data_IF_046849312068
#
_entry.id   IF_046849312068
#
_cell.length_a   1.000
_cell.length_b   1.000
_cell.length_c   1.000
_cell.angle_alpha   90.00
_cell.angle_beta   90.00
_cell.angle_gamma   90.00
#
_symmetry.space_group_name_H-M   'P 1'
#
loop_
_entity.id
_entity.type
_entity.pdbx_description
1 polymer ?
#
# COMPACT_ATOMS: atom_id res chain seq x y z
N UNK A 1 41.16 70.50 0.88
CA UNK A 1 42.30 69.47 1.19
C UNK A 1 41.34 68.12 1.33
N UNK A 2 40.75 67.58 -0.04
CA UNK A 2 41.58 66.83 -1.07
C UNK A 2 41.75 65.21 -0.62
N UNK A 3 40.80 64.35 -1.03
CA UNK A 3 40.63 62.95 -1.00
C UNK A 3 41.47 61.85 0.08
N UNK A 4 40.61 60.99 0.60
CA UNK A 4 40.60 59.43 -0.54
C UNK A 4 39.60 58.50 0.22
N UNK A 5 38.64 58.21 -0.06
CA UNK A 5 38.80 57.20 -1.55
C UNK A 5 39.07 55.75 -0.77
N UNK A 6 38.05 54.78 -0.53
CA UNK A 6 37.94 53.16 -0.28
C UNK A 6 36.80 52.56 -0.08
N UNK A 7 35.76 52.45 -0.65
CA UNK A 7 35.21 51.36 -1.68
C UNK A 7 35.61 50.30 -1.08
N UNK A 8 34.38 49.74 -0.26
CA UNK A 8 34.46 48.15 -0.34
C UNK A 8 32.98 47.58 -1.08
N UNK A 9 32.89 47.81 -1.92
CA UNK A 9 31.97 46.96 -3.11
C UNK A 9 32.10 45.15 -2.03
N UNK A 10 30.92 44.89 -1.49
CA UNK A 10 30.66 43.44 -1.07
C UNK A 10 29.12 43.25 -1.63
N UNK A 11 29.56 42.53 -3.22
CA UNK A 11 28.11 42.11 -3.77
C UNK A 11 28.43 40.32 -3.96
N UNK A 12 27.33 39.74 -3.71
CA UNK A 12 26.83 38.58 -3.99
C UNK A 12 27.42 37.33 -3.45
N UNK A 13 26.55 36.82 -3.35
CA UNK A 13 25.89 36.16 -3.75
C UNK A 13 24.99 35.22 -2.53
N UNK A 14 23.37 35.04 -2.58
CA UNK A 14 22.58 34.35 -2.22
C UNK A 14 22.20 33.46 -3.25
N UNK A 15 23.25 32.18 -3.08
CA UNK A 15 22.66 30.98 -3.72
C UNK A 15 21.40 30.40 -2.48
N UNK A 16 20.43 30.88 -3.80
CA UNK A 16 18.86 30.10 -3.55
C UNK A 16 19.35 28.57 -4.23
N UNK A 17 19.86 27.92 -3.08
CA UNK A 17 19.57 26.52 -3.58
C UNK A 17 18.32 26.12 -3.50
N UNK A 18 17.66 26.29 -4.73
CA UNK A 18 16.53 25.85 -5.13
C UNK A 18 16.23 24.34 -5.11
N UNK A 19 16.68 23.17 -3.63
CA UNK A 19 15.99 22.25 -4.07
C UNK A 19 15.02 22.03 -5.02
N UNK A 20 14.82 21.54 -6.12
CA UNK A 20 14.23 20.94 -6.75
C UNK A 20 14.24 19.56 -6.25
N UNK A 21 12.98 19.41 -5.68
CA UNK A 21 13.23 18.04 -4.90
C UNK A 21 11.72 17.98 -6.06
N UNK A 22 12.28 17.42 -6.86
CA UNK A 22 11.32 16.46 -8.08
C UNK A 22 10.49 16.57 -7.36
N UNK A 23 9.20 16.78 -7.54
CA UNK A 23 7.92 16.08 -7.75
C UNK A 23 7.85 14.37 -8.28
N UNK A 24 8.14 13.74 -7.34
CA UNK A 24 8.12 12.36 -7.75
C UNK A 24 6.64 12.29 -7.55
N UNK A 25 5.70 12.31 -8.55
CA UNK A 25 4.10 12.59 -8.75
C UNK A 25 4.33 10.84 -8.24
N UNK A 26 3.93 10.76 -7.04
CA UNK A 26 4.28 9.80 -6.59
C UNK A 26 2.53 8.44 -7.06
N UNK A 27 2.52 7.83 -7.77
CA UNK A 27 1.57 7.22 -8.63
C UNK A 27 1.00 6.42 -7.31
N UNK A 28 -0.47 6.19 -7.23
CA UNK A 28 -0.89 5.42 -6.60
C UNK A 28 -0.99 3.65 -7.20
N UNK A 29 0.15 2.75 -6.60
CA UNK A 29 -0.60 1.77 -7.35
C UNK A 29 -1.47 1.27 -7.12
N UNK A 30 -2.61 0.59 -7.89
CA UNK A 30 -3.40 -0.42 -8.12
C UNK A 30 -3.46 -1.90 -8.26
N UNK A 31 -3.33 -2.28 -7.41
CA UNK A 31 -3.54 -4.04 -7.32
C UNK A 31 -4.79 -5.14 -7.81
N UNK A 32 -4.70 -5.27 -8.85
CA UNK A 32 -6.10 -6.19 -9.26
C UNK A 32 -5.87 -7.84 -9.71
N UNK A 33 -7.14 -8.19 -9.65
CA UNK A 33 -7.52 -9.78 -9.66
C UNK A 33 -7.56 -10.50 -8.39
N UNK A 34 -7.73 -11.68 -8.52
CA UNK A 34 -8.03 -12.62 -7.78
C UNK A 34 -7.15 -13.32 -6.83
N UNK A 35 -6.89 -13.12 -5.77
CA UNK A 35 -5.94 -13.73 -4.97
C UNK A 35 -6.45 -15.67 -4.44
N UNK A 36 -5.40 -15.71 -4.85
CA UNK A 36 -4.48 -17.50 -4.44
C UNK A 36 -3.81 -17.78 -3.97
N UNK A 37 -4.00 -18.90 -3.56
CA UNK A 37 -2.66 -19.66 -2.91
C UNK A 37 -1.03 -19.10 -3.72
N UNK A 38 -1.47 -19.03 -5.18
CA UNK A 38 -0.01 -19.00 -5.96
C UNK A 38 0.52 -17.60 -5.76
N UNK A 39 -0.08 -16.59 -5.60
CA UNK A 39 -0.07 -14.77 -5.89
C UNK A 39 -0.14 -14.30 -4.71
N UNK A 40 -0.20 -15.07 -3.11
CA UNK A 40 -0.99 -14.15 -2.25
C UNK A 40 0.41 -13.99 -1.82
N UNK A 41 1.98 -14.53 -1.99
CA UNK A 41 2.85 -14.42 -1.15
C UNK A 41 3.59 -12.83 -1.88
N UNK A 42 3.00 -12.55 -3.50
CA UNK A 42 3.33 -11.50 -4.37
C UNK A 42 2.97 -10.05 -3.14
N UNK A 43 1.20 -10.59 -3.31
CA UNK A 43 0.59 -9.28 -2.54
C UNK A 43 0.83 -8.87 -1.22
N UNK A 44 1.62 -10.19 -0.26
CA UNK A 44 1.85 -9.40 1.34
C UNK A 44 3.00 -9.08 1.01
N UNK A 45 4.37 -9.34 -0.08
CA UNK A 45 5.37 -8.49 0.00
C UNK A 45 4.82 -7.44 -0.24
N UNK A 46 4.25 -7.12 -0.99
CA UNK A 46 3.34 -5.60 -1.46
C UNK A 46 3.12 -4.77 -0.48
N UNK A 47 2.10 -5.38 -0.03
CA UNK A 47 1.18 -4.72 1.45
C UNK A 47 2.04 -4.38 2.38
N UNK A 48 3.32 -5.47 2.28
CA UNK A 48 4.71 -4.96 3.86
C UNK A 48 5.45 -3.61 3.26
N UNK A 49 6.23 -3.68 2.04
CA UNK A 49 6.57 -2.69 1.61
C UNK A 49 5.44 -0.77 1.10
N UNK A 50 3.74 -1.46 1.60
CA UNK A 50 3.39 -0.20 1.12
C UNK A 50 2.68 0.25 2.77
N UNK A 51 3.68 -0.22 3.62
CA UNK A 51 3.11 0.17 5.39
C UNK A 51 2.99 1.68 5.12
N UNK A 52 1.92 1.95 6.03
CA UNK A 52 1.91 3.54 6.11
C UNK A 52 1.48 4.37 5.20
N UNK A 53 1.64 3.74 3.13
CA UNK A 53 1.04 4.28 2.20
C UNK A 53 0.06 3.92 1.53
N UNK A 54 -0.61 5.07 0.90
CA UNK A 54 -2.21 4.63 0.14
C UNK A 54 -1.90 4.08 -0.69
N UNK A 55 -2.46 3.01 -1.05
CA UNK A 55 -3.02 1.60 -1.86
C UNK A 55 -3.99 1.81 -2.54
N UNK A 56 -4.57 1.61 -3.98
CA UNK A 56 -5.58 1.10 -4.48
C UNK A 56 -5.63 -0.33 -4.59
N UNK A 57 -6.76 -1.08 -4.37
CA UNK A 57 -7.22 -3.10 -4.26
C UNK A 57 -8.12 -2.82 -5.39
N UNK A 58 -8.17 -3.39 -6.11
CA UNK A 58 -9.30 -4.22 -6.61
C UNK A 58 -9.43 -5.68 -7.10
N UNK A 59 -9.40 -6.30 -5.67
CA UNK A 59 -9.38 -7.54 -5.38
C UNK A 59 -10.78 -8.19 -4.94
N UNK A 60 -10.05 -9.59 -5.21
CA UNK A 60 -11.38 -11.13 -4.59
C UNK A 60 -10.45 -12.21 -4.63
N UNK A 61 -10.89 -12.17 -2.99
CA UNK A 61 -10.98 -13.54 -2.46
C UNK A 61 -11.88 -14.32 -2.21
N UNK A 62 -11.70 -15.55 -2.71
CA UNK A 62 -12.60 -16.73 -2.49
C UNK A 62 -12.43 -16.96 -0.86
N UNK A 63 -14.09 -17.07 -0.50
CA UNK A 63 -14.48 -17.58 0.61
C UNK A 63 -14.39 -18.98 0.57
N UNK A 64 -13.42 -19.99 1.45
CA UNK A 64 -13.20 -20.91 1.77
C UNK A 64 -12.87 -21.12 3.23
N UNK A 65 -13.73 -21.81 3.78
CA UNK A 65 -13.94 -22.31 5.19
C UNK A 65 -12.88 -23.38 5.08
N UNK A 66 -12.87 -24.23 4.19
CA UNK A 66 -11.81 -25.47 4.13
C UNK A 66 -10.54 -25.50 3.39
N UNK A 67 -10.22 -24.45 3.44
CA UNK A 67 -9.03 -24.45 2.92
C UNK A 67 -8.05 -25.07 3.25
N UNK A 68 -7.33 -26.04 2.34
CA UNK A 68 -6.08 -26.84 2.16
C UNK A 68 -4.79 -25.97 2.81
N UNK A 69 -3.80 -26.52 3.01
CA UNK A 69 -2.43 -26.10 2.77
C UNK A 69 -2.41 -25.68 1.35
N UNK A 70 -1.75 -24.61 1.34
CA UNK A 70 -1.45 -23.91 0.08
C UNK A 70 -2.12 -23.02 -0.41
N UNK A 71 -3.69 -23.00 0.00
CA UNK A 71 -4.62 -22.20 0.08
C UNK A 71 -4.60 -21.39 0.68
N UNK A 72 -5.75 -20.36 -0.21
CA UNK A 72 -5.84 -18.99 0.73
C UNK A 72 -7.37 -18.93 1.33
N UNK A 73 -7.07 -19.18 2.98
CA UNK A 73 -8.71 -18.74 3.93
C UNK A 73 -8.73 -17.77 4.02
N UNK A 74 -10.13 -17.42 3.69
CA UNK A 74 -10.86 -15.80 3.98
C UNK A 74 -11.61 -15.92 4.42
N UNK A 75 -12.23 -15.07 5.39
CA UNK A 75 -13.56 -15.08 6.03
C UNK A 75 -13.74 -13.80 6.84
N UNK A 76 -14.83 -13.52 7.47
CA UNK A 76 -15.38 -12.61 8.01
C UNK A 76 -15.84 -13.37 9.54
N UNK A 77 -14.72 -12.74 10.55
CA UNK A 77 -15.25 -12.33 11.89
C UNK A 77 -15.62 -11.63 12.56
N UNK A 78 -16.69 -11.43 13.51
CA UNK A 78 -17.60 -10.21 14.36
C UNK A 78 -16.64 -8.61 13.27
N UNK A 79 -17.37 -8.76 11.73
CA UNK A 79 -17.29 -7.96 10.81
C UNK A 79 -16.09 -7.77 10.71
N UNK A 80 -14.66 -8.17 11.17
CA UNK A 80 -13.41 -8.05 10.59
C UNK A 80 -13.24 -9.36 9.68
N UNK A 81 -12.55 -9.13 8.59
CA UNK A 81 -12.26 -9.43 7.34
C UNK A 81 -10.82 -9.91 7.93
N UNK A 82 -10.74 -11.20 7.84
CA UNK A 82 -9.19 -12.50 7.92
C UNK A 82 -8.88 -12.91 6.84
N UNK A 83 -7.95 -12.70 6.26
CA UNK A 83 -7.45 -13.27 5.12
C UNK A 83 -5.89 -14.15 5.25
N UNK A 84 -5.60 -15.58 4.91
CA UNK A 84 -3.97 -16.18 5.31
C UNK A 84 -3.42 -17.27 4.50
N UNK A 85 -2.19 -17.48 3.62
CA UNK A 85 -2.34 -18.55 3.12
C UNK A 85 -1.85 -19.88 4.70
N UNK A 86 -2.84 -21.55 3.77
CA UNK A 86 -2.72 -22.21 4.99
C UNK A 86 -1.46 -22.65 4.72
N UNK A 87 -1.11 -22.66 6.35
CA UNK A 87 0.09 -23.70 6.04
C UNK A 87 1.64 -22.67 5.23
N UNK A 88 1.25 -21.78 5.26
CA UNK A 88 2.60 -20.89 4.44
C UNK A 88 2.20 -19.09 5.04
N UNK A 89 3.10 -18.25 4.26
CA UNK A 89 2.85 -17.07 4.62
C UNK A 89 3.36 -16.75 6.02
N UNK A 90 4.04 -14.99 6.32
CA UNK A 90 4.11 -14.84 7.05
C UNK A 90 3.12 -13.66 8.17
N UNK A 91 2.38 -13.40 7.36
CA UNK A 91 1.12 -12.14 7.66
C UNK A 91 -0.02 -12.77 7.57
N UNK A 92 -1.41 -12.29 7.57
CA UNK A 92 -2.69 -12.14 7.39
C UNK A 92 -2.94 -10.84 7.08
N UNK A 93 -3.44 -10.55 5.82
CA UNK A 93 -4.41 -9.42 5.50
C UNK A 93 -6.00 -9.31 6.06
N UNK A 94 -5.98 -8.30 6.96
CA UNK A 94 -7.14 -8.00 8.09
C UNK A 94 -8.07 -6.40 7.54
N UNK A 95 -9.04 -6.34 7.86
CA UNK A 95 -9.99 -4.99 7.33
C UNK A 95 -11.46 -5.05 8.04
N UNK A 96 -11.36 -3.93 8.42
CA UNK A 96 -13.24 -4.00 9.27
C UNK A 96 -14.21 -3.17 8.33
N UNK A 97 -13.65 -2.64 7.22
CA UNK A 97 -14.34 -2.31 6.12
C UNK A 97 -13.29 -1.53 4.77
N UNK A 98 -14.48 -1.56 3.79
CA UNK A 98 -13.94 -1.34 2.28
C UNK A 98 -13.88 -2.50 1.73
N UNK A 99 -14.49 -3.71 2.29
CA UNK A 99 -14.82 -4.63 1.51
C UNK A 99 -16.38 -4.95 1.26
N UNK A 100 -16.38 -5.70 -0.01
CA UNK A 100 -18.14 -5.94 0.00
C UNK A 100 -18.09 -7.72 0.03
N UNK A 101 -19.07 -8.26 0.75
CA UNK A 101 -19.07 -10.03 0.92
C UNK A 101 -20.53 -10.30 -0.56
N UNK A 102 -19.71 -11.14 -0.94
CA UNK A 102 -20.68 -11.93 -2.05
C UNK A 102 -21.25 -13.44 -1.55
N UNK A 103 -21.90 -14.27 -1.96
CA UNK A 103 -21.65 -15.62 -1.90
C UNK A 103 -20.28 -16.28 -1.87
N UNK A 104 -19.80 -15.95 -2.73
CA UNK A 104 -18.48 -16.82 -3.22
C UNK A 104 -17.04 -15.88 -3.20
N UNK A 105 -17.02 -14.52 -3.03
CA UNK A 105 -16.10 -13.60 -3.06
C UNK A 105 -15.95 -12.36 -1.62
N UNK A 106 -14.89 -12.04 -0.80
CA UNK A 106 -14.75 -11.19 -0.45
C UNK A 106 -13.96 -9.89 -1.19
N UNK A 107 -14.79 -8.88 -2.06
CA UNK A 107 -14.45 -8.15 -2.89
C UNK A 107 -14.41 -6.92 -2.19
N UNK A 108 -12.35 -6.44 -2.87
CA UNK A 108 -12.41 -4.65 -2.47
C UNK A 108 -11.91 -4.50 -3.28
N UNK A 109 -12.26 -3.02 -3.23
CA UNK A 109 -12.74 -2.06 -4.46
C UNK A 109 -12.96 -0.35 -3.81
N UNK A 110 -11.64 0.08 -4.40
CA UNK A 110 -10.95 1.34 -3.09
C UNK A 110 -10.04 1.62 -3.22
N UNK A 111 -9.61 2.14 -2.04
CA UNK A 111 -8.14 3.32 -1.31
C UNK A 111 -8.02 2.45 0.00
N UNK A 112 -6.71 2.07 0.09
CA UNK A 112 -6.38 1.78 2.42
C UNK A 112 -4.73 2.25 1.93
N UNK A 113 -4.94 2.51 3.18
CA UNK A 113 -3.61 2.67 4.08
C UNK A 113 -3.41 1.35 4.93
N UNK A 114 -1.67 1.26 4.06
CA UNK A 114 -1.74 -0.42 4.83
C UNK A 114 -1.39 0.18 6.31
N UNK A 115 -1.59 -0.72 7.30
CA UNK A 115 -0.87 -0.41 8.81
C UNK A 115 -0.61 -2.12 9.20
N UNK A 116 0.31 -1.91 9.85
CA UNK A 116 1.13 -2.41 10.60
C UNK A 116 0.13 -2.87 12.30
N UNK A 117 -0.73 -3.93 12.30
CA UNK A 117 -1.46 -4.22 13.25
C UNK A 117 -0.65 -4.83 14.34
N UNK A 118 0.77 -5.49 13.97
CA UNK A 118 1.30 -6.46 15.36
C UNK A 118 1.04 -7.97 14.86
N UNK A 119 1.31 -8.29 16.20
CA UNK A 119 1.30 -10.01 15.47
C UNK A 119 0.57 -10.29 16.23
N UNK A 120 -0.41 -11.47 15.58
CA UNK A 120 -1.42 -12.38 16.08
C UNK A 120 -1.07 -13.32 16.08
N UNK A 121 -0.82 -14.43 16.89
CA UNK A 121 0.00 -15.69 16.97
C UNK A 121 0.91 -16.48 16.23
N UNK A 122 2.16 -15.35 16.48
CA UNK A 122 3.02 -15.42 15.60
C UNK A 122 2.91 -15.00 14.12
N UNK A 123 2.06 -14.69 13.79
CA UNK A 123 1.94 -14.02 12.49
C UNK A 123 1.93 -12.43 12.56
N UNK A 124 2.21 -11.63 11.37
CA UNK A 124 2.02 -10.65 11.20
C UNK A 124 0.74 -10.22 10.92
N UNK A 125 0.32 -9.18 11.50
CA UNK A 125 -1.40 -8.81 10.59
C UNK A 125 -1.25 -7.03 10.15
N UNK A 126 -1.36 -7.33 8.67
CA UNK A 126 -1.38 -5.74 7.78
C UNK A 126 -2.82 -5.46 7.51
N UNK A 127 -3.04 -4.43 8.28
CA UNK A 127 -4.88 -4.20 8.40
C UNK A 127 -5.06 -2.51 7.07
N UNK A 128 -6.04 -3.25 6.38
CA UNK A 128 -6.54 -2.23 5.54
C UNK A 128 -7.52 -1.21 6.01
N UNK A 129 -6.81 -0.16 6.36
CA UNK A 129 -7.46 0.75 6.76
C UNK A 129 -8.34 1.54 5.32
N UNK A 130 -9.80 1.49 5.40
CA UNK A 130 -10.50 2.25 4.23
C UNK A 130 -10.13 3.31 4.23
N UNK A 131 -9.37 3.99 3.26
CA UNK A 131 -9.09 5.34 2.54
C UNK A 131 -10.15 6.07 1.94
N UNK A 132 -10.64 7.54 2.22
CA UNK A 132 -11.59 7.80 1.34
C UNK A 132 -11.37 8.56 -0.04
N UNK A 133 -11.89 7.86 -1.50
CA UNK A 133 -11.58 7.56 -2.63
C UNK A 133 -11.42 9.21 -3.15
N UNK A 134 -12.63 10.21 -2.73
CA UNK A 134 -12.36 11.47 -3.28
C UNK A 134 -10.97 12.42 -3.26
N UNK A 135 -10.07 12.04 -1.71
CA UNK A 135 -9.14 12.53 -1.34
C UNK A 135 -7.71 12.24 -2.09
N UNK A 136 -8.07 10.49 -2.42
CA UNK A 136 -6.87 10.15 -3.24
C UNK A 136 -6.75 10.77 -5.10
N UNK A 137 -8.44 10.47 -5.50
CA UNK A 137 -8.49 11.75 -6.69
C UNK A 137 -8.29 12.51 -7.07
N UNK A 138 -8.72 13.68 -6.16
CA UNK A 138 -8.57 14.91 -6.08
C UNK A 138 -7.15 15.74 -5.55
N UNK A 139 -6.21 14.16 -4.85
CA UNK A 139 -4.18 14.67 -5.20
C UNK A 139 -3.84 14.95 -6.24
N UNK A 140 -4.54 14.59 -7.55
CA UNK A 140 -4.46 14.41 -9.11
C UNK A 140 -2.43 13.30 -9.15
N UNK A 141 -2.43 12.73 -8.43
CA UNK A 141 -1.98 11.59 -8.72
C UNK A 141 -2.20 10.33 -9.23
N UNK A 142 -1.59 9.94 -10.28
CA UNK A 142 -2.21 9.44 -11.51
C UNK A 142 -2.14 8.02 -10.80
N UNK A 143 -3.15 6.79 -10.72
CA UNK A 143 -3.32 5.70 -10.54
C UNK A 143 -2.75 4.37 -11.68
N UNK A 144 -1.82 3.89 -11.06
CA UNK A 144 -1.11 2.75 -11.65
C UNK A 144 -1.96 1.59 -11.57
N UNK A 145 -2.00 1.10 -12.59
CA UNK A 145 -2.78 -0.62 -12.69
C UNK A 145 -1.47 -1.76 -12.43
N UNK A 146 -1.77 -2.46 -11.55
CA UNK A 146 -1.04 -3.65 -11.76
C UNK A 146 -1.53 -4.92 -11.73
N UNK A 147 -1.45 -6.30 -11.91
CA UNK A 147 -1.63 -7.21 -11.91
C UNK A 147 -1.04 -8.09 -10.63
N UNK A 148 -2.23 -8.58 -9.96
CA UNK A 148 -1.74 -9.46 -8.62
C UNK A 148 -0.63 -10.66 -9.12
N UNK A 149 -0.65 -11.00 -10.50
CA UNK A 149 -0.08 -12.26 -10.96
C UNK A 149 1.42 -12.02 -11.22
N UNK A 150 1.35 -10.31 -11.69
CA UNK A 150 2.73 -9.62 -11.78
C UNK A 150 3.64 -9.10 -10.27
N UNK A 151 3.27 -9.28 -9.27
CA UNK A 151 3.73 -9.20 -7.92
C UNK A 151 5.21 -10.26 -7.62
N UNK A 152 5.73 -9.79 -7.13
CA UNK A 152 7.35 -10.28 -6.69
C UNK A 152 7.55 -10.90 -5.85
N UNK A 153 6.89 -12.02 -5.07
CA UNK A 153 7.15 -12.39 -3.32
C UNK A 153 8.83 -12.23 -2.71
N UNK A 154 9.78 -12.08 -3.62
CA UNK A 154 11.01 -11.85 -3.31
C UNK A 154 11.54 -9.65 -3.17
N UNK A 155 10.73 -8.84 -3.42
CA UNK A 155 11.00 -7.45 -3.22
C UNK A 155 10.33 -7.69 -1.96
N UNK A 156 10.78 -7.81 -0.60
CA UNK A 156 10.45 -7.33 0.40
C UNK A 156 11.34 -6.01 0.56
N UNK A 157 11.39 -5.37 1.54
CA UNK A 157 12.19 -3.58 2.00
C UNK A 157 12.32 -3.97 3.66
#
# INVERSE_FOLDING_TARGET
MLLDRRRFLGSLAASCISSVALAQQQRVLRVNGEVTGRNYLGLEAFLFNSIDTVIGLKLRFHQNEDAGKGDVSASVDDGLFVAYLVGGGESEVTARQGFAEDRIYYAFDGFFVVKDAGMHQGITSLFLEKAEAASVLLSGRKVKDIDIDRLNPAIRH
#
